data_IF_739036653813
#
_entry.id   IF_739036653813
#
_cell.length_a   1.000
_cell.length_b   1.000
_cell.length_c   1.000
_cell.angle_alpha   90.00
_cell.angle_beta   90.00
_cell.angle_gamma   90.00
#
_symmetry.space_group_name_H-M   'P 1'
#
loop_
_entity.id
_entity.type
_entity.pdbx_description
1 polymer ?
#
# COMPACT_ATOMS: atom_id res chain seq x y z
N UNK A 1 39.27 -9.67 10.43
CA UNK A 1 37.88 -9.33 11.14
C UNK A 1 36.86 -10.29 10.61
N UNK A 2 36.00 -10.92 11.40
CA UNK A 2 35.32 -12.08 11.26
C UNK A 2 33.82 -11.20 11.02
N UNK A 3 33.54 -11.91 9.88
CA UNK A 3 32.20 -11.06 9.15
C UNK A 3 30.91 -11.88 9.87
N UNK A 4 30.50 -11.17 11.45
CA UNK A 4 29.57 -12.45 12.05
C UNK A 4 28.14 -11.04 11.45
N UNK A 5 27.75 -11.73 9.87
CA UNK A 5 26.77 -11.03 9.98
C UNK A 5 25.52 -12.40 9.87
N UNK A 6 24.42 -12.95 10.63
CA UNK A 6 23.73 -13.77 9.97
C UNK A 6 23.18 -13.61 9.35
N UNK A 7 23.39 -15.16 8.59
CA UNK A 7 23.47 -15.74 7.17
C UNK A 7 21.56 -15.84 7.05
N UNK A 8 20.31 -14.72 7.22
CA UNK A 8 19.65 -14.48 7.26
C UNK A 8 19.31 -13.23 5.50
N UNK A 9 18.18 -14.06 4.88
CA UNK A 9 17.99 -13.73 3.68
C UNK A 9 18.69 -13.91 2.41
N UNK A 10 18.72 -13.14 1.33
CA UNK A 10 19.39 -13.93 -0.19
C UNK A 10 20.65 -13.18 -0.26
N UNK A 11 21.44 -13.54 -1.33
CA UNK A 11 22.82 -12.84 -1.26
C UNK A 11 23.15 -11.55 -1.53
N UNK A 12 24.20 -11.18 -1.31
CA UNK A 12 24.52 -9.63 -1.21
C UNK A 12 24.19 -8.91 -2.68
N UNK A 13 24.43 -9.50 -3.43
CA UNK A 13 23.57 -9.42 -4.98
C UNK A 13 22.44 -9.00 -5.15
N UNK A 14 21.62 -9.71 -4.66
CA UNK A 14 20.20 -9.37 -4.64
C UNK A 14 20.22 -8.47 -3.63
N UNK A 15 20.38 -8.34 -2.27
CA UNK A 15 19.99 -7.27 -0.96
C UNK A 15 20.34 -5.86 -2.01
N UNK A 16 21.45 -5.98 -2.33
CA UNK A 16 21.70 -4.48 -3.32
C UNK A 16 20.61 -4.18 -4.78
N UNK A 17 20.39 -4.92 -5.18
CA UNK A 17 20.10 -4.93 -6.39
C UNK A 17 18.02 -4.50 -5.81
N UNK A 18 17.26 -5.14 -4.85
CA UNK A 18 16.45 -4.92 -4.39
C UNK A 18 16.35 -3.43 -3.34
N UNK A 19 17.17 -3.13 -2.73
CA UNK A 19 17.35 -1.68 -2.14
C UNK A 19 17.63 -0.91 -3.03
N UNK A 20 17.45 -1.42 -4.64
CA UNK A 20 17.35 -0.36 -5.50
C UNK A 20 15.75 -0.46 -6.26
N UNK A 21 15.58 -1.34 -6.25
CA UNK A 21 14.34 -1.90 -6.91
C UNK A 21 13.20 -1.23 -6.25
N UNK A 22 13.34 -1.64 -4.81
CA UNK A 22 12.02 -1.21 -4.11
C UNK A 22 11.47 -0.28 -4.21
N UNK A 23 12.74 1.30 -4.38
CA UNK A 23 12.22 2.45 -4.61
C UNK A 23 11.30 2.60 -5.78
N UNK A 24 11.98 2.21 -6.91
CA UNK A 24 11.06 2.15 -8.14
C UNK A 24 10.06 1.31 -8.32
N UNK A 25 9.68 0.07 -7.35
CA UNK A 25 8.55 -0.09 -8.21
C UNK A 25 7.65 0.91 -6.83
N UNK A 26 8.02 0.88 -5.77
CA UNK A 26 7.06 2.31 -4.76
C UNK A 26 6.64 3.81 -5.42
N UNK A 27 7.88 4.28 -6.06
CA UNK A 27 7.24 5.04 -6.70
C UNK A 27 6.33 5.24 -7.89
N UNK A 28 6.55 3.83 -8.67
CA UNK A 28 5.66 3.35 -10.00
C UNK A 28 4.35 3.47 -9.66
N UNK A 29 4.21 2.48 -7.94
CA UNK A 29 2.86 2.49 -7.16
C UNK A 29 2.14 3.54 -6.97
N UNK A 30 2.87 4.51 -6.74
CA UNK A 30 2.19 6.12 -5.89
C UNK A 30 1.84 6.69 -7.23
N UNK A 31 2.52 6.53 -8.50
CA UNK A 31 2.14 7.08 -9.64
C UNK A 31 0.42 6.69 -10.54
N UNK A 32 0.81 5.07 -9.99
CA UNK A 32 -0.33 5.06 -10.49
C UNK A 32 -1.49 5.21 -10.03
N UNK A 33 -1.51 5.05 -8.71
CA UNK A 33 -2.36 6.33 -7.43
C UNK A 33 -2.83 7.58 -8.04
N UNK A 34 -1.82 7.77 -8.07
CA UNK A 34 -2.51 9.43 -8.61
C UNK A 34 -2.85 9.78 -9.95
N UNK A 35 -2.68 8.98 -10.82
CA UNK A 35 -2.95 9.06 -11.88
C UNK A 35 -4.06 8.19 -12.70
N UNK A 36 -4.94 7.68 -11.05
CA UNK A 36 -6.05 6.20 -11.52
C UNK A 36 -7.32 6.75 -11.92
N UNK A 37 -7.33 8.51 -12.21
CA UNK A 37 -8.63 8.93 -12.52
C UNK A 37 -8.21 9.47 -13.90
N UNK A 38 -6.98 9.16 -14.68
CA UNK A 38 -6.45 9.42 -16.42
C UNK A 38 -6.16 8.37 -17.17
N UNK A 39 -5.26 7.10 -16.11
CA UNK A 39 -4.87 6.14 -16.98
C UNK A 39 -5.47 4.86 -16.33
N UNK A 40 -5.50 3.62 -16.90
CA UNK A 40 -6.07 2.35 -16.64
C UNK A 40 -5.54 1.95 -15.01
N UNK A 41 -5.93 1.96 -14.28
CA UNK A 41 -5.21 1.96 -12.63
C UNK A 41 -5.86 2.31 -11.57
N UNK A 42 -5.84 3.16 -10.70
CA UNK A 42 -6.23 3.50 -9.62
C UNK A 42 -5.67 3.20 -8.01
N UNK A 43 -6.58 3.14 -7.43
CA UNK A 43 -5.87 2.85 -5.83
C UNK A 43 -5.52 1.72 -5.49
N UNK A 44 -6.72 0.71 -5.57
CA UNK A 44 -6.06 -0.72 -5.74
C UNK A 44 -4.92 -1.01 -6.28
N UNK A 45 -4.99 -1.16 -7.81
CA UNK A 45 -3.69 -1.38 -8.56
C UNK A 45 -2.31 -1.02 -7.96
N UNK A 46 -2.95 0.30 -7.37
CA UNK A 46 -0.88 0.86 -7.06
C UNK A 46 -1.11 0.71 -5.50
N UNK A 47 -2.04 0.20 -4.84
CA UNK A 47 -1.56 -0.41 -3.40
C UNK A 47 -1.14 -1.68 -3.64
N UNK A 48 -1.80 -2.21 -5.12
CA UNK A 48 -1.05 -3.88 -4.77
C UNK A 48 0.52 -3.92 -5.29
N UNK A 49 0.35 -2.99 -5.98
CA UNK A 49 2.23 -2.74 -6.38
C UNK A 49 3.11 -2.37 -4.76
N UNK A 50 2.74 -1.32 -4.20
CA UNK A 50 3.25 -0.68 -2.79
C UNK A 50 2.92 -2.07 -2.40
N UNK A 51 2.23 -2.84 -1.92
CA UNK A 51 2.58 -4.22 -1.15
C UNK A 51 3.49 -5.04 -1.48
N UNK A 52 3.57 -4.81 -2.62
CA UNK A 52 4.81 -6.23 -3.39
C UNK A 52 5.69 -5.47 -3.24
N UNK A 53 5.85 -3.77 -3.36
CA UNK A 53 7.42 -3.19 -2.93
C UNK A 53 8.36 -3.68 -1.39
N UNK A 54 7.14 -4.24 -0.49
CA UNK A 54 7.26 -4.29 0.72
C UNK A 54 7.52 -6.15 1.37
N UNK A 55 7.16 -6.94 0.03
CA UNK A 55 6.95 -8.17 -0.11
C UNK A 55 8.61 -8.36 -0.22
N UNK A 56 8.92 -7.90 -1.67
CA UNK A 56 10.19 -7.80 -2.19
C UNK A 56 11.75 -7.66 -1.34
N UNK A 57 11.67 -6.69 -0.55
CA UNK A 57 12.05 -6.21 0.23
C UNK A 57 11.82 -7.42 1.40
N UNK A 58 10.95 -8.09 1.94
CA UNK A 58 11.26 -9.30 2.85
C UNK A 58 11.75 -10.29 2.50
N UNK A 59 11.52 -10.89 0.88
CA UNK A 59 12.21 -11.72 0.19
C UNK A 59 13.66 -11.86 0.15
N UNK A 60 14.01 -10.40 0.02
CA UNK A 60 15.49 -10.29 -0.03
C UNK A 60 16.53 -10.21 1.13
N UNK A 61 15.41 -9.26 2.51
CA UNK A 61 16.55 -9.37 3.39
C UNK A 61 15.91 -10.80 4.58
N UNK A 62 15.03 -11.30 4.13
CA UNK A 62 14.10 -12.17 5.28
C UNK A 62 12.96 -11.98 5.92
N UNK A 63 12.29 -13.43 6.61
CA UNK A 63 11.22 -12.57 7.52
C UNK A 63 11.58 -12.06 8.67
N UNK A 64 13.31 -11.84 9.48
CA UNK A 64 13.11 -11.81 10.94
C UNK A 64 13.56 -10.09 10.41
N UNK A 65 14.27 -9.58 9.37
CA UNK A 65 14.55 -8.19 9.26
C UNK A 65 13.26 -6.97 9.24
N UNK A 66 12.24 -7.60 8.61
CA UNK A 66 11.10 -7.05 8.40
C UNK A 66 10.21 -6.90 9.26
N UNK A 67 10.22 -8.67 10.28
CA UNK A 67 9.29 -9.05 11.37
C UNK A 67 10.00 -7.73 12.63
N UNK A 68 10.77 -6.78 12.79
CA UNK A 68 11.37 -6.64 13.67
C UNK A 68 11.73 -5.18 13.66
N UNK A 69 11.04 -4.46 11.93
CA UNK A 69 10.80 -3.25 12.30
C UNK A 69 9.67 -2.94 11.57
N UNK A 70 8.40 -3.76 11.81
CA UNK A 70 7.06 -3.65 11.61
C UNK A 70 6.18 -4.25 12.90
N UNK A 71 5.70 -2.59 12.88
CA UNK A 71 4.38 -2.44 14.44
C UNK A 71 3.46 -2.61 13.51
N UNK A 72 2.91 -4.39 14.19
CA UNK A 72 2.02 -4.56 13.23
C UNK A 72 0.36 -4.19 14.01
N UNK A 73 0.16 -3.44 15.21
CA UNK A 73 -0.46 -2.58 15.44
C UNK A 73 -0.56 -1.49 14.71
N UNK A 74 0.45 -0.64 14.98
CA UNK A 74 0.21 0.53 13.54
C UNK A 74 -0.12 0.19 12.58
N UNK A 75 0.39 -0.70 11.66
CA UNK A 75 -0.10 -1.61 10.44
C UNK A 75 -1.91 -1.59 10.57
N UNK A 76 -1.96 -2.49 11.56
CA UNK A 76 -3.75 -2.77 11.31
C UNK A 76 -4.58 -1.20 11.51
N UNK A 77 -4.33 -0.57 12.46
CA UNK A 77 -4.64 0.44 12.79
C UNK A 77 -4.52 1.22 11.55
N UNK A 78 -3.74 1.67 10.88
CA UNK A 78 -3.80 2.32 9.43
C UNK A 78 -4.78 1.64 8.22
N UNK A 79 -4.77 0.58 8.65
CA UNK A 79 -5.60 -0.30 7.69
C UNK A 79 -7.13 -0.04 7.93
N UNK A 80 -7.28 -0.02 9.09
CA UNK A 80 -8.47 0.20 9.64
C UNK A 80 -9.00 1.28 9.85
N UNK A 81 -8.40 3.08 10.02
CA UNK A 81 -8.39 4.13 9.76
C UNK A 81 -8.57 4.49 8.01
N UNK A 82 -7.89 3.85 7.25
CA UNK A 82 -8.34 3.80 5.80
C UNK A 82 -9.77 3.65 5.50
N UNK A 83 -10.25 2.52 5.82
CA UNK A 83 -11.38 1.86 6.15
C UNK A 83 -12.32 2.77 6.14
N UNK A 84 -11.83 3.23 7.98
CA UNK A 84 -13.21 4.60 8.25
C UNK A 84 -13.24 5.67 7.43
N UNK A 85 -12.19 6.44 6.59
CA UNK A 85 -12.19 6.94 5.62
C UNK A 85 -12.62 6.71 4.35
N UNK A 86 -12.83 5.81 3.83
CA UNK A 86 -13.59 5.56 2.65
C UNK A 86 -14.75 5.56 2.74
N UNK A 87 -15.59 5.38 4.10
CA UNK A 87 -17.01 5.31 4.58
C UNK A 87 -17.31 6.53 4.65
N UNK A 88 -16.69 7.25 5.19
CA UNK A 88 -16.90 8.87 5.70
C UNK A 88 -16.91 9.44 4.53
N UNK A 89 -15.89 9.39 3.59
CA UNK A 89 -16.48 10.39 2.42
C UNK A 89 -17.56 9.86 1.34
N UNK A 90 -18.01 8.39 1.71
CA UNK A 90 -19.28 8.17 0.98
C UNK A 90 -20.35 8.98 2.24
N UNK A 91 -19.80 9.08 3.34
CA UNK A 91 -21.04 10.14 4.09
C UNK A 91 -21.28 11.15 3.87
N UNK A 92 -20.09 11.87 3.67
CA UNK A 92 -20.05 12.99 3.65
C UNK A 92 -20.68 13.47 2.15
N UNK A 93 -20.58 12.71 1.32
CA UNK A 93 -21.52 12.47 -0.47
C UNK A 93 -23.00 12.31 0.22
N UNK A 94 -23.47 11.66 0.78
CA UNK A 94 -25.07 11.72 1.24
C UNK A 94 -25.12 12.83 1.66
N UNK A 95 -24.58 13.54 2.93
CA UNK A 95 -24.91 14.74 3.68
C UNK A 95 -25.11 15.58 2.77
N UNK A 96 -24.35 15.77 2.34
CA UNK A 96 -24.13 17.59 1.18
C UNK A 96 -25.00 17.01 -0.12
N UNK A 97 -25.12 15.91 -0.76
CA UNK A 97 -25.87 15.61 -2.35
C UNK A 97 -27.20 14.91 -2.22
N UNK A 98 -27.58 13.99 -1.20
CA UNK A 98 -28.33 13.45 -1.01
C UNK A 98 -28.49 11.90 -1.26
N UNK A 99 -27.28 11.74 -2.08
CA UNK A 99 -26.32 10.39 -2.21
C UNK A 99 -24.78 9.82 -1.95
N UNK A 100 -25.07 8.66 -1.95
CA UNK A 100 -24.03 8.18 -0.77
C UNK A 100 -22.85 8.42 -2.26
N UNK A 101 -21.67 8.79 -1.94
CA UNK A 101 -20.58 8.89 -2.85
C UNK A 101 -20.67 9.61 -3.80
N UNK A 102 -21.80 10.72 -3.89
CA UNK A 102 -22.12 11.83 -5.04
C UNK A 102 -20.71 13.00 -4.87
N UNK A 103 -20.27 13.43 -5.86
CA UNK A 103 -19.38 14.26 -5.97
C UNK A 103 -19.91 15.05 -5.41
N UNK A 104 -19.29 15.87 -4.37
CA UNK A 104 -19.50 17.34 -3.42
C UNK A 104 -18.22 17.70 -4.25
N UNK A 105 -17.14 17.55 -4.89
CA UNK A 105 -15.88 18.24 -5.07
C UNK A 105 -16.07 18.85 -7.00
N UNK A 106 -16.59 19.94 -7.14
CA UNK A 106 -16.86 19.93 -8.57
C UNK A 106 -15.57 19.89 -8.87
N UNK A 107 -15.97 19.34 -10.71
CA UNK A 107 -15.59 18.46 -11.54
C UNK A 107 -14.48 20.01 -12.12
N UNK A 108 -13.49 19.62 -12.18
CA UNK A 108 -12.03 20.33 -12.57
C UNK A 108 -12.30 20.55 -13.76
N UNK A 109 -11.12 21.22 -14.94
CA UNK A 109 -11.11 20.75 -16.08
C UNK A 109 -10.48 19.55 -16.36
N UNK A 110 -11.16 19.30 -17.58
CA UNK A 110 -10.93 17.48 -18.17
C UNK A 110 -9.43 17.39 -18.27
N UNK A 111 -8.52 16.31 -18.23
CA UNK A 111 -6.71 16.14 -18.34
C UNK A 111 -6.00 16.44 -17.29
N UNK A 112 -7.10 16.94 -16.32
CA UNK A 112 -5.95 17.71 -15.02
C UNK A 112 -5.85 16.56 -13.61
N UNK A 113 -4.71 16.76 -12.84
CA UNK A 113 -5.01 16.00 -11.80
C UNK A 113 -6.40 15.97 -10.90
N UNK A 114 -6.83 17.08 -10.92
CA UNK A 114 -7.87 18.00 -9.87
C UNK A 114 -8.97 17.57 -10.51
N UNK A 115 -9.22 16.95 -11.75
CA UNK A 115 -10.44 16.82 -12.71
C UNK A 115 -11.69 16.25 -12.28
N UNK A 116 -11.01 14.91 -10.99
CA UNK A 116 -12.39 14.00 -10.86
C UNK A 116 -13.26 14.21 -9.52
N UNK A 117 -12.70 15.54 -8.94
CA UNK A 117 -13.14 15.96 -7.53
C UNK A 117 -12.71 15.80 -6.71
N UNK A 118 -13.47 14.21 -5.50
CA UNK A 118 -12.80 13.83 -4.79
C UNK A 118 -12.19 12.53 -5.38
N UNK A 119 -12.31 12.33 -6.01
CA UNK A 119 -11.72 10.69 -6.68
C UNK A 119 -10.10 10.40 -6.71
N UNK A 120 -9.23 11.54 -6.74
CA UNK A 120 -7.94 11.05 -6.39
C UNK A 120 -7.65 10.84 -4.97
N UNK A 121 -8.62 11.47 -3.89
CA UNK A 121 -8.32 11.16 -2.35
C UNK A 121 -8.64 9.85 -1.92
N UNK A 122 -10.18 9.64 -2.72
CA UNK A 122 -10.56 8.64 -2.51
C UNK A 122 -9.18 7.17 -2.90
N UNK A 123 -8.73 7.64 -3.84
CA UNK A 123 -7.33 6.86 -4.51
C UNK A 123 -6.25 6.52 -3.24
N UNK A 124 -6.45 7.68 -2.85
CA UNK A 124 -4.84 7.45 -1.85
C UNK A 124 -5.74 6.45 -0.61
N UNK A 125 -7.18 7.05 0.07
CA UNK A 125 -7.39 5.78 0.96
C UNK A 125 -7.29 3.94 0.73
N UNK A 126 -7.67 4.10 -0.31
CA UNK A 126 -7.82 2.92 -1.54
C UNK A 126 -6.62 2.31 -1.15
N UNK A 127 -5.63 2.98 -1.93
CA UNK A 127 -4.27 2.34 -1.70
C UNK A 127 -3.87 2.49 -0.48
N UNK A 128 -3.71 3.06 0.69
CA UNK A 128 -3.35 2.88 1.94
C UNK A 128 -3.87 1.40 2.01
N UNK A 129 -5.13 1.22 2.19
CA UNK A 129 -6.16 0.48 2.91
C UNK A 129 -5.80 -0.98 2.23
N UNK A 130 -5.79 -1.03 0.65
CA UNK A 130 -4.98 -2.50 0.22
C UNK A 130 -3.75 -2.78 0.11
N UNK A 131 -2.89 -1.90 0.40
CA UNK A 131 -1.18 -1.85 0.67
C UNK A 131 -0.94 -2.73 1.52
N UNK A 132 -1.82 -1.59 2.86
CA UNK A 132 -1.41 -2.83 4.34
C UNK A 132 -2.53 -3.70 4.37
N UNK A 133 -3.68 -3.97 3.94
CA UNK A 133 -4.08 -4.94 4.09
C UNK A 133 -3.57 -6.43 3.44
N UNK A 134 -2.77 -6.12 2.03
CA UNK A 134 -2.19 -7.31 1.28
C UNK A 134 -0.94 -7.03 2.30
N UNK A 135 0.07 -6.27 2.66
CA UNK A 135 1.19 -6.61 3.44
C UNK A 135 0.95 -7.45 5.01
N UNK A 136 -0.07 -7.04 5.24
CA UNK A 136 -0.24 -8.19 6.76
C UNK A 136 -1.12 -9.57 6.41
N UNK A 137 -1.73 -9.84 5.43
CA UNK A 137 -1.99 -10.92 5.23
C UNK A 137 -0.81 -11.94 4.68
N UNK A 138 0.09 -11.22 3.89
CA UNK A 138 1.47 -11.83 3.42
C UNK A 138 2.02 -12.25 5.35
N UNK A 139 2.45 -10.54 5.99
CA UNK A 139 3.23 -10.84 7.05
C UNK A 139 2.46 -12.02 7.92
N UNK A 140 0.97 -12.57 8.17
CA UNK A 140 0.48 -13.86 8.80
C UNK A 140 1.05 -14.81 7.74
N UNK A 141 1.01 -14.67 7.40
CA UNK A 141 1.31 -15.93 6.33
C UNK A 141 2.75 -16.77 6.31
N UNK A 142 3.46 -15.47 6.27
CA UNK A 142 5.07 -15.86 6.84
C UNK A 142 5.49 -16.06 8.01
N UNK A 143 4.52 -15.80 9.14
CA UNK A 143 4.58 -15.67 10.24
C UNK A 143 4.15 -17.43 11.15
N UNK A 144 3.40 -17.35 9.93
CA UNK A 144 2.76 -18.83 10.53
C UNK A 144 4.05 -20.14 10.50
N UNK A 145 3.73 -20.99 12.02
CA UNK A 145 4.40 -21.68 12.29
C UNK A 145 3.37 -23.03 12.81
N UNK A 146 3.60 -24.29 11.28
CA UNK A 146 2.52 -24.81 11.63
C UNK A 146 2.93 -25.50 13.28
N UNK A 147 2.35 -25.88 14.11
CA UNK A 147 2.32 -26.74 15.46
C UNK A 147 2.84 -27.87 14.56
N UNK A 148 4.21 -28.49 14.74
CA UNK A 148 4.25 -30.09 14.79
C UNK A 148 3.43 -31.10 15.88
N UNK A 149 2.63 -31.87 15.48
CA UNK A 149 1.80 -32.69 15.88
C UNK A 149 2.65 -33.81 17.14
#
# INVERSE_FOLDING_TARGET
>A
MQNNFPNEGMSVIVKTITRFTVWLIFLYGLYIVIHGHLSPGGGFAGGVIVALSYVHLTLAYGKNFVLERVDKFAMNSLEAIAAILIVLTGIVGLYITGYFFANFMGVGKLYTLLSAGYIPMLNIFICVKVGMGLYLVFYYLASFKPKEG
#
